data_IF_318486096502
#
_entry.id   IF_318486096502
#
_cell.length_a   1.000
_cell.length_b   1.000
_cell.length_c   1.000
_cell.angle_alpha   90.00
_cell.angle_beta   90.00
_cell.angle_gamma   90.00
#
_symmetry.space_group_name_H-M   'P 1'
#
loop_
_entity.id
_entity.type
_entity.pdbx_description
1 polymer ?
#
# COMPACT_ATOMS: atom_id res chain seq x y z
N UNK A 1 -13.62 -28.29 20.27
CA UNK A 1 -14.04 -27.42 18.77
C UNK A 1 -12.84 -27.51 18.29
N UNK A 2 -12.53 -28.47 16.70
CA UNK A 2 -10.90 -28.32 16.23
C UNK A 2 -10.95 -26.93 15.92
N UNK A 3 -9.23 -26.83 16.32
CA UNK A 3 -8.42 -25.95 15.78
C UNK A 3 -8.22 -25.46 14.29
N UNK A 4 -9.16 -24.46 13.46
CA UNK A 4 -8.85 -23.84 12.02
C UNK A 4 -7.36 -24.24 11.64
N UNK A 5 -7.39 -25.35 10.80
CA UNK A 5 -5.58 -25.27 10.27
C UNK A 5 -5.33 -24.06 10.04
N UNK A 6 -5.04 -23.14 9.78
CA UNK A 6 -4.24 -22.19 9.18
C UNK A 6 -3.49 -22.26 8.21
N UNK A 7 -4.75 -22.24 6.75
CA UNK A 7 -3.77 -22.57 5.55
C UNK A 7 -3.02 -21.05 5.51
N UNK A 8 -1.48 -21.35 5.12
CA UNK A 8 -0.50 -20.45 4.55
C UNK A 8 -0.46 -19.82 3.12
N UNK A 9 -1.56 -19.49 2.90
CA UNK A 9 -1.50 -19.02 1.23
C UNK A 9 -1.00 -17.87 0.97
N UNK A 10 0.28 -18.17 0.35
CA UNK A 10 1.48 -17.29 -0.17
C UNK A 10 0.62 -16.31 -1.60
N UNK A 11 0.30 -15.28 -0.81
CA UNK A 11 -0.13 -14.10 -1.60
C UNK A 11 1.25 -13.59 -2.50
N UNK A 12 0.37 -13.80 -4.15
CA UNK A 12 1.32 -13.07 -5.21
C UNK A 12 2.19 -11.97 -5.02
N UNK A 13 3.41 -11.83 -5.26
CA UNK A 13 3.84 -10.93 -5.23
C UNK A 13 3.11 -9.65 -6.08
N UNK A 14 2.82 -8.45 -5.84
CA UNK A 14 2.49 -7.55 -6.60
C UNK A 14 3.59 -6.15 -6.44
N UNK A 15 4.17 -5.83 -7.67
CA UNK A 15 4.80 -4.23 -7.33
C UNK A 15 3.82 -3.15 -7.65
N UNK A 16 4.36 -2.14 -7.06
CA UNK A 16 3.58 -0.77 -6.85
C UNK A 16 5.11 -0.13 -7.21
N UNK A 17 4.11 0.46 -8.55
CA UNK A 17 5.30 1.92 -8.78
C UNK A 17 5.12 3.02 -8.67
N UNK A 18 5.79 3.89 -7.80
CA UNK A 18 5.45 4.97 -7.59
C UNK A 18 5.99 5.80 -8.48
N UNK A 19 5.11 7.01 -8.53
CA UNK A 19 6.07 8.13 -9.50
C UNK A 19 5.75 9.71 -8.82
N UNK A 20 6.51 10.06 -8.04
CA UNK A 20 6.24 11.19 -7.39
C UNK A 20 7.35 12.26 -8.33
N UNK A 21 6.27 13.52 -8.16
CA UNK A 21 7.41 14.39 -9.19
C UNK A 21 7.19 15.90 -8.54
N UNK A 22 6.87 15.41 -7.07
CA UNK A 22 6.57 16.94 -5.84
C UNK A 22 6.83 16.50 -4.60
N UNK A 23 7.98 17.34 -4.30
CA UNK A 23 8.38 17.09 -2.55
C UNK A 23 7.48 17.65 -1.66
N UNK A 24 6.42 17.93 -2.18
CA UNK A 24 5.13 17.75 -1.13
C UNK A 24 4.11 16.24 -0.71
N UNK A 25 4.89 15.23 -1.56
CA UNK A 25 4.14 14.23 -1.45
C UNK A 25 4.35 13.03 -0.81
N UNK A 26 3.82 12.11 -0.30
CA UNK A 26 3.62 10.69 0.03
C UNK A 26 3.09 9.69 -0.20
N UNK A 27 3.44 8.43 -0.38
CA UNK A 27 2.51 7.39 -0.78
C UNK A 27 2.36 6.35 0.74
N UNK A 28 1.43 6.32 1.64
CA UNK A 28 0.83 5.73 2.44
C UNK A 28 0.25 5.02 1.76
N UNK A 29 -0.20 3.24 2.47
CA UNK A 29 -1.26 2.52 1.90
C UNK A 29 -1.51 1.55 3.38
N UNK A 30 -2.38 1.58 3.34
CA UNK A 30 -3.03 0.79 4.76
C UNK A 30 -4.50 -0.59 3.90
N UNK A 31 -4.14 -1.45 4.45
CA UNK A 31 -4.78 -2.44 4.18
C UNK A 31 -4.51 -3.96 4.98
N UNK A 32 -5.74 -5.02 4.46
CA UNK A 32 -5.12 -5.78 5.44
C UNK A 32 -3.49 -6.22 5.09
N UNK A 33 -3.02 -6.71 6.08
CA UNK A 33 -1.20 -7.07 6.26
C UNK A 33 -0.54 -6.15 5.76
N UNK A 34 -0.93 -4.34 5.65
CA UNK A 34 0.05 -3.47 5.45
C UNK A 34 -0.73 -2.20 5.87
N UNK A 35 0.39 -1.27 6.78
CA UNK A 35 -0.04 0.03 7.10
C UNK A 35 1.48 0.79 6.94
N UNK A 36 1.37 1.44 5.69
CA UNK A 36 3.23 2.13 6.17
C UNK A 36 2.74 3.26 5.11
N UNK A 37 3.69 3.81 5.19
CA UNK A 37 4.45 5.00 4.08
C UNK A 37 5.62 4.12 3.55
N UNK A 38 5.14 4.38 2.06
CA UNK A 38 6.16 3.87 0.98
C UNK A 38 7.04 4.68 0.63
N UNK A 39 6.97 5.85 1.00
CA UNK A 39 8.02 7.64 0.21
C UNK A 39 7.84 8.71 1.43
N UNK A 40 9.09 9.12 1.35
CA UNK A 40 8.73 10.37 2.85
C UNK A 40 7.79 11.30 1.84
N UNK A 41 7.49 12.50 2.75
CA UNK A 41 7.07 13.40 1.91
C UNK A 41 8.21 14.47 0.60
N UNK A 42 9.54 13.98 1.15
CA UNK A 42 10.34 14.70 0.49
C UNK A 42 10.66 14.00 -0.65
N UNK A 43 10.38 12.88 -0.83
CA UNK A 43 10.31 12.20 -2.11
C UNK A 43 10.50 12.57 -3.53
N UNK A 44 10.78 12.64 -4.41
CA UNK A 44 11.05 13.03 -5.86
C UNK A 44 11.70 11.52 -6.70
N UNK A 45 10.84 11.61 -7.58
CA UNK A 45 10.98 10.09 -8.39
C UNK A 45 10.27 8.64 -8.48
N UNK A 46 11.08 7.95 -8.96
CA UNK A 46 10.91 6.45 -9.02
C UNK A 46 11.05 5.86 -8.09
N UNK A 47 9.95 4.72 -7.52
CA UNK A 47 9.88 3.70 -6.79
C UNK A 47 9.14 2.92 -6.75
N UNK A 48 10.14 1.54 -6.56
CA UNK A 48 9.25 0.41 -7.28
C UNK A 48 9.43 -0.42 -5.42
N UNK A 49 8.11 -0.85 -5.05
CA UNK A 49 7.77 -1.30 -3.94
C UNK A 49 7.07 -3.18 -3.91
N UNK A 50 8.53 -3.96 -3.89
CA UNK A 50 6.98 -5.29 -3.90
C UNK A 50 6.99 -5.55 -2.81
N UNK A 51 5.29 -6.03 -2.84
CA UNK A 51 4.48 -6.14 -1.77
C UNK A 51 3.50 -7.61 -1.83
N UNK A 52 3.29 -8.20 -0.58
CA UNK A 52 2.88 -9.32 -0.91
C UNK A 52 1.39 -8.87 -0.34
N UNK A 53 0.18 -9.15 -0.92
CA UNK A 53 -0.96 -8.37 -0.67
C UNK A 53 -2.04 -9.14 -0.60
N UNK A 54 -2.77 -9.51 0.30
CA UNK A 54 -4.26 -10.27 0.96
C UNK A 54 -5.12 -9.59 0.22
N UNK A 55 -6.38 -10.71 -0.58
CA UNK A 55 -7.50 -10.10 -0.71
C UNK A 55 -7.88 -9.12 -0.07
N UNK A 56 -8.91 -8.28 -0.53
CA UNK A 56 -9.09 -7.18 0.46
C UNK A 56 -9.40 -5.78 -0.09
N UNK A 57 -9.69 -4.93 0.54
CA UNK A 57 -9.20 -3.56 0.24
C UNK A 57 -8.25 -2.51 1.13
N UNK A 58 -7.80 -2.28 -0.15
CA UNK A 58 -6.76 -1.29 0.43
C UNK A 58 -6.70 0.56 0.11
N UNK A 59 -6.37 1.07 1.21
CA UNK A 59 -6.65 2.60 0.88
C UNK A 59 -5.19 3.02 0.75
N UNK A 60 -4.48 4.47 -0.20
CA UNK A 60 -3.53 4.95 -0.31
C UNK A 60 -3.98 6.51 -0.11
N UNK A 61 -2.75 7.12 0.89
CA UNK A 61 -3.27 8.81 0.71
C UNK A 61 -1.99 9.03 0.90
N UNK A 62 -1.93 10.28 0.71
CA UNK A 62 -1.14 11.69 0.72
C UNK A 62 -0.96 11.93 2.11
N UNK A 63 -0.48 11.73 3.19
CA UNK A 63 -0.98 12.15 4.74
C UNK A 63 -0.56 13.38 4.86
N UNK A 64 0.08 14.34 4.10
CA UNK A 64 0.10 15.91 4.39
C UNK A 64 -1.12 16.31 3.51
N UNK A 65 -1.53 15.93 2.37
CA UNK A 65 -2.74 16.19 1.33
C UNK A 65 -3.95 15.20 1.48
N UNK A 66 -4.67 14.73 2.85
CA UNK A 66 -5.22 13.84 3.14
C UNK A 66 -6.66 13.90 2.74
N UNK A 67 -7.27 15.15 2.93
CA UNK A 67 -8.45 16.05 2.43
C UNK A 67 -8.23 15.70 0.73
N UNK A 68 -7.93 15.76 -0.22
CA UNK A 68 -8.00 15.44 -1.31
C UNK A 68 -7.32 14.69 -2.28
N UNK A 69 -6.21 14.66 -1.45
CA UNK A 69 -5.23 13.26 -2.41
C UNK A 69 -5.21 11.98 -1.48
N UNK A 70 -6.17 11.16 -2.01
CA UNK A 70 -6.32 9.80 -1.12
C UNK A 70 -6.87 8.53 -2.21
N UNK A 71 -7.24 7.53 -2.00
CA UNK A 71 -8.12 6.52 -2.99
C UNK A 71 -8.04 5.22 -2.23
N UNK A 72 -8.50 4.38 -3.23
CA UNK A 72 -8.44 3.06 -2.81
C UNK A 72 -8.53 1.96 -4.23
N UNK A 73 -7.97 0.68 -3.56
CA UNK A 73 -7.83 -0.38 -4.62
C UNK A 73 -8.50 -1.65 -4.10
N UNK A 74 -9.19 -2.71 -4.44
CA UNK A 74 -9.40 -3.99 -4.10
C UNK A 74 -8.47 -5.01 -4.54
N UNK A 75 -7.81 -6.04 -3.88
CA UNK A 75 -7.28 -7.02 -4.49
C UNK A 75 -7.93 -8.93 -4.13
N UNK A 76 -8.20 -9.06 -5.38
CA UNK A 76 -9.30 -10.34 -5.53
C UNK A 76 -8.40 -11.60 -4.96
#
# INVERSE_FOLDING_TARGET
MPAASRRTWVSPPYAILVKDRSDEHNFSVRGPGVSKAFTGVDFIGTKTVNVRLESGRYAFVCTPHSDGMHGSFSVR
#
